data_IF_932261587430
#
_entry.id   IF_932261587430
#
_cell.length_a   1.000
_cell.length_b   1.000
_cell.length_c   1.000
_cell.angle_alpha   90.00
_cell.angle_beta   90.00
_cell.angle_gamma   90.00
#
_symmetry.space_group_name_H-M   'P 1'
#
loop_
_entity.id
_entity.type
_entity.pdbx_description
1 polymer ?
#
# COMPACT_ATOMS: atom_id res chain seq x y z
N UNK A 1 10.39 -13.66 10.91
CA UNK A 1 9.03 -13.47 11.14
C UNK A 1 9.57 -12.48 12.25
N UNK A 2 9.58 -11.03 11.67
CA UNK A 2 9.76 -10.01 12.76
C UNK A 2 8.56 -8.76 12.79
N UNK A 3 7.48 -8.89 11.99
CA UNK A 3 6.24 -8.12 11.77
C UNK A 3 5.28 -9.03 12.78
N UNK A 4 4.80 -8.76 14.15
CA UNK A 4 4.02 -9.52 14.76
C UNK A 4 2.59 -10.02 13.70
N UNK A 5 1.75 -11.23 13.65
CA UNK A 5 0.85 -11.79 13.77
C UNK A 5 -0.33 -10.46 13.73
N UNK A 6 -0.60 -10.02 14.48
CA UNK A 6 -1.69 -8.98 14.77
C UNK A 6 -0.94 -7.39 13.44
N UNK A 7 -0.57 -7.08 13.13
CA UNK A 7 -0.08 -5.92 12.40
C UNK A 7 0.22 -6.80 10.85
N UNK A 8 0.39 -8.05 11.18
CA UNK A 8 0.11 -8.66 9.33
C UNK A 8 -1.57 -8.55 8.94
N UNK A 9 -2.35 -9.27 9.92
CA UNK A 9 -3.67 -9.01 10.04
C UNK A 9 -4.17 -7.92 9.17
N UNK A 10 -3.25 -6.67 10.06
CA UNK A 10 -3.96 -5.29 9.64
C UNK A 10 -3.54 -4.56 8.64
N UNK A 11 -2.29 -5.41 7.90
CA UNK A 11 -1.91 -4.70 6.75
C UNK A 11 -2.13 -5.48 5.61
N UNK A 12 -2.96 -6.67 5.80
CA UNK A 12 -3.82 -7.86 5.02
C UNK A 12 -5.21 -6.84 4.74
N UNK A 13 -5.98 -6.25 5.88
CA UNK A 13 -6.86 -5.54 5.61
C UNK A 13 -6.63 -4.20 4.73
N UNK A 14 -5.74 -3.88 5.15
CA UNK A 14 -5.26 -1.97 4.12
C UNK A 14 -5.13 -2.69 2.84
N UNK A 15 -4.25 -3.65 2.54
CA UNK A 15 -4.52 -4.28 0.99
C UNK A 15 -5.72 -4.15 0.53
N UNK A 16 -6.52 -5.28 1.02
CA UNK A 16 -8.36 -5.16 0.78
C UNK A 16 -9.01 -3.94 0.51
N UNK A 17 -8.59 -2.96 1.41
CA UNK A 17 -9.26 -1.92 1.09
C UNK A 17 -8.71 -0.97 0.38
N UNK A 18 -7.36 -1.23 0.30
CA UNK A 18 -7.23 -0.23 -1.45
C UNK A 18 -7.13 -0.64 -2.33
N UNK A 19 -7.55 -2.24 -2.33
CA UNK A 19 -7.72 -2.95 -3.59
C UNK A 19 -9.39 -2.95 -4.20
N UNK A 20 -10.31 -2.68 -3.38
CA UNK A 20 -12.05 -1.97 -3.50
C UNK A 20 -11.84 -0.61 -3.56
N UNK A 21 -10.48 0.41 -3.16
CA UNK A 21 -10.74 1.67 -3.31
C UNK A 21 -9.53 2.45 -4.63
N UNK A 22 -9.18 1.17 -5.65
CA UNK A 22 -8.21 1.45 -6.57
C UNK A 22 -8.39 2.58 -7.58
N UNK A 23 -9.66 2.49 -8.11
CA UNK A 23 -10.49 3.40 -8.49
C UNK A 23 -10.52 4.96 -8.37
N UNK A 24 -10.65 5.00 -7.14
CA UNK A 24 -10.70 6.16 -6.74
C UNK A 24 -9.32 6.87 -6.68
N UNK A 25 -8.33 6.18 -6.21
CA UNK A 25 -6.94 6.12 -6.25
C UNK A 25 -6.13 6.79 -7.81
N UNK A 26 -6.84 6.12 -8.99
CA UNK A 26 -6.45 6.41 -10.30
C UNK A 26 -7.23 7.42 -10.36
N UNK A 27 -8.29 7.73 -10.08
CA UNK A 27 -9.14 8.76 -10.90
C UNK A 27 -8.22 10.09 -10.01
N UNK A 28 -7.64 10.26 -8.39
CA UNK A 28 -7.02 11.10 -8.07
C UNK A 28 -5.91 11.20 -8.80
N UNK A 29 -5.26 10.33 -9.34
CA UNK A 29 -3.90 10.56 -9.93
C UNK A 29 -3.62 10.76 -11.07
N UNK A 30 -5.21 10.96 -12.18
CA UNK A 30 -5.29 11.42 -13.12
C UNK A 30 -5.68 13.35 -13.01
N UNK A 31 -5.45 13.32 -11.73
CA UNK A 31 -5.49 15.29 -11.89
C UNK A 31 -4.04 15.50 -11.71
N UNK A 32 -3.57 14.92 -11.57
CA UNK A 32 -1.65 15.35 -11.78
C UNK A 32 -0.86 15.50 -13.10
N UNK A 33 -1.88 15.30 -14.18
CA UNK A 33 -1.70 15.05 -15.55
C UNK A 33 -1.54 16.55 -16.02
N UNK A 34 -0.74 16.84 -16.92
CA UNK A 34 0.83 16.23 -17.54
C UNK A 34 1.82 16.36 -16.35
N UNK A 35 2.14 16.42 -15.40
CA UNK A 35 3.31 16.18 -14.40
C UNK A 35 3.87 14.74 -14.35
N UNK A 36 3.22 13.46 -14.59
CA UNK A 36 3.14 12.26 -14.48
C UNK A 36 3.16 11.65 -15.59
N UNK A 37 4.03 10.45 -15.37
CA UNK A 37 4.17 9.68 -17.29
C UNK A 37 3.33 9.14 -17.22
N UNK A 38 2.96 8.24 -15.97
CA UNK A 38 2.35 7.14 -15.86
C UNK A 38 0.66 7.38 -14.69
N UNK A 39 -0.67 7.43 -14.98
CA UNK A 39 -1.79 7.74 -14.01
C UNK A 39 -1.80 6.12 -13.00
N UNK A 40 -1.38 5.02 -13.75
CA UNK A 40 -1.39 3.32 -13.10
C UNK A 40 -0.35 3.76 -12.13
N UNK A 41 0.79 3.55 -12.40
CA UNK A 41 1.76 3.77 -11.61
C UNK A 41 2.23 4.84 -10.72
N UNK A 42 2.07 6.15 -10.98
CA UNK A 42 1.46 7.39 -9.82
C UNK A 42 0.41 6.99 -9.01
N UNK A 43 -0.60 5.81 -9.38
CA UNK A 43 -2.03 5.33 -7.99
C UNK A 43 -1.22 4.13 -7.44
N UNK A 44 -0.48 3.50 -7.87
CA UNK A 44 0.68 2.49 -7.71
C UNK A 44 0.71 2.91 -6.29
N UNK A 45 1.89 3.76 -6.51
CA UNK A 45 3.12 4.52 -5.56
C UNK A 45 2.06 5.17 -4.49
N UNK A 46 1.32 6.02 -4.90
CA UNK A 46 0.51 6.48 -3.80
C UNK A 46 -0.07 5.22 -2.62
N UNK A 47 -1.23 4.38 -3.46
CA UNK A 47 -1.28 3.24 -2.68
C UNK A 47 0.03 2.40 -1.55
N UNK A 48 0.83 2.48 -2.47
CA UNK A 48 1.52 1.82 -1.38
C UNK A 48 2.21 2.61 -0.01
N UNK A 49 2.23 4.01 -0.50
CA UNK A 49 2.66 5.24 0.49
C UNK A 49 1.74 5.04 1.25
N UNK A 50 0.56 5.00 1.24
CA UNK A 50 -0.33 5.17 2.07
C UNK A 50 -0.59 4.09 2.97
N UNK A 51 -0.28 2.77 2.58
CA UNK A 51 -0.46 1.35 3.14
C UNK A 51 1.09 1.64 4.41
N UNK A 52 2.33 1.98 3.80
CA UNK A 52 3.30 2.48 4.28
C UNK A 52 3.33 3.56 5.52
N UNK A 53 2.30 4.49 5.76
CA UNK A 53 2.24 5.60 6.54
C UNK A 53 1.25 5.22 7.38
N UNK A 54 0.05 4.19 7.05
CA UNK A 54 -0.62 3.71 8.27
C UNK A 54 -0.11 2.86 8.91
N UNK A 55 0.98 1.78 8.35
CA UNK A 55 2.20 0.68 9.34
C UNK A 55 3.09 1.55 9.90
N UNK A 56 3.94 2.60 9.28
CA UNK A 56 4.33 3.51 10.54
C UNK A 56 3.04 4.07 11.82
N UNK A 57 2.40 4.60 11.34
CA UNK A 57 1.15 5.34 12.09
C UNK A 57 1.06 3.73 13.04
N UNK A 58 0.38 2.57 12.67
CA UNK A 58 0.51 1.77 13.93
C UNK A 58 1.19 1.37 14.77
N UNK A 59 2.56 1.71 14.21
CA UNK A 59 3.62 1.18 15.18
C UNK A 59 3.91 2.58 16.45
N UNK A 60 3.57 3.82 15.73
CA UNK A 60 3.62 5.03 16.87
C UNK A 60 2.72 4.88 18.10
N UNK A 61 1.58 4.39 17.22
CA UNK A 61 0.23 4.24 18.28
C UNK A 61 0.61 3.30 19.50
N UNK A 62 1.08 2.57 18.92
CA UNK A 62 2.18 1.18 20.40
C UNK A 62 3.06 2.10 20.84
N UNK A 63 3.70 3.03 20.40
CA UNK A 63 4.80 3.72 21.21
C UNK A 63 5.97 3.01 21.11
N UNK A 64 5.71 2.22 19.83
CA UNK A 64 6.89 1.16 18.79
C UNK A 64 7.47 2.27 18.00
N UNK A 65 9.15 1.65 17.63
CA UNK A 65 9.61 2.14 15.99
C UNK A 65 9.66 0.85 15.67
N UNK A 66 9.83 0.98 14.36
CA UNK A 66 9.85 0.29 12.94
C UNK A 66 10.93 0.12 12.99
N UNK A 67 11.84 -1.35 12.74
CA UNK A 67 13.20 -1.71 12.55
C UNK A 67 13.48 -1.82 11.05
N UNK A 68 14.59 -2.21 10.86
CA UNK A 68 15.11 -2.72 9.19
C UNK A 68 14.17 -4.36 8.69
N UNK A 69 14.07 -4.55 9.61
CA UNK A 69 13.47 -5.92 9.16
C UNK A 69 12.31 -5.85 8.97
N UNK A 70 11.58 -4.89 9.72
CA UNK A 70 9.96 -4.67 10.02
C UNK A 70 10.15 -4.66 8.35
N UNK A 71 11.25 -3.25 7.80
CA UNK A 71 10.58 -2.75 6.87
C UNK A 71 10.70 -3.81 5.38
N UNK A 72 12.05 -4.29 5.77
CA UNK A 72 12.12 -5.33 4.51
C UNK A 72 10.49 -6.76 4.53
N UNK A 73 10.20 -6.78 5.60
CA UNK A 73 9.00 -8.04 5.76
C UNK A 73 8.01 -7.15 5.25
N UNK A 74 7.67 -5.93 6.09
CA UNK A 74 6.59 -5.38 5.00
C UNK A 74 6.23 -5.11 3.54
N UNK A 75 7.84 -5.14 2.79
CA UNK A 75 8.26 -5.00 1.40
C UNK A 75 8.18 -6.05 0.55
N UNK A 76 8.20 -7.42 1.55
CA UNK A 76 7.99 -8.47 1.12
C UNK A 76 6.56 -8.94 0.77
N UNK A 77 5.63 -8.37 2.00
CA UNK A 77 4.01 -8.32 2.04
C UNK A 77 3.41 -7.48 0.60
N UNK A 78 3.87 -6.42 0.50
CA UNK A 78 3.49 -5.54 -0.93
C UNK A 78 4.03 -6.27 -1.91
N UNK A 79 5.32 -6.68 -2.00
CA UNK A 79 5.69 -7.53 -2.94
C UNK A 79 4.78 -8.55 -3.69
N UNK A 80 4.28 -9.22 -2.95
CA UNK A 80 3.49 -10.39 -2.96
C UNK A 80 1.75 -10.05 -3.35
N UNK A 81 1.55 -8.87 -2.97
CA UNK A 81 0.04 -8.51 -3.68
C UNK A 81 0.24 -7.34 -4.67
N UNK A 82 1.37 -7.05 -5.07
CA UNK A 82 1.67 -5.91 -5.53
C UNK A 82 0.73 -6.33 -7.51
N UNK A 83 0.83 -7.26 -7.80
CA UNK A 83 -0.09 -7.81 -9.06
C UNK A 83 -1.51 -7.66 -8.70
N UNK A 84 -1.81 -7.62 -8.01
CA UNK A 84 -3.40 -7.52 -7.28
C UNK A 84 -3.66 -6.28 -7.37
N UNK A 85 -2.76 -5.44 -6.58
CA UNK A 85 -3.02 -4.05 -6.72
C UNK A 85 -2.87 -3.47 -8.22
N UNK A 86 -1.90 -3.79 -8.54
CA UNK A 86 -1.93 -3.54 -10.35
C UNK A 86 -3.00 -3.67 -11.06
N UNK A 87 -3.70 -5.28 -10.64
CA UNK A 87 -5.01 -5.52 -11.72
C UNK A 87 -6.22 -4.69 -11.08
N UNK A 88 -6.70 -4.42 -9.71
CA UNK A 88 -7.63 -3.71 -9.59
C UNK A 88 -7.57 -2.24 -9.85
N UNK A 89 -5.98 -1.47 -9.38
CA UNK A 89 -5.95 -0.22 -10.76
C UNK A 89 -6.61 -0.03 -12.28
N UNK A 90 -5.45 -1.48 -12.95
CA UNK A 90 -6.20 -1.19 -14.32
C UNK A 90 -7.72 -2.07 -15.00
N UNK A 91 -9.36 -2.43 -13.67
CA UNK A 91 -10.25 -2.78 -13.94
C UNK A 91 -10.00 -4.25 -14.26
N UNK A 92 -9.11 -4.91 -13.95
CA UNK A 92 -9.22 -6.31 -14.73
C UNK A 92 -8.92 -7.16 -13.51
N UNK A 93 -9.82 -6.86 -12.21
CA UNK A 93 -10.74 -7.72 -11.28
C UNK A 93 -11.71 -8.49 -11.33
#
# INVERSE_FOLDING_TARGET
MTISNGMKKFLDSQIEYYISEAQSYKEMAQEYSPKIDSVEDTAFGIIIGSIYSSFLQAYSNQKQNVNSEDIQEFTEIIMMNARMIKDAIMGKT
#
